data_IF_454907769813
#
_entry.id   IF_454907769813
#
_cell.length_a   1.000
_cell.length_b   1.000
_cell.length_c   1.000
_cell.angle_alpha   90.00
_cell.angle_beta   90.00
_cell.angle_gamma   90.00
#
_symmetry.space_group_name_H-M   'P 1'
#
loop_
_entity.id
_entity.type
_entity.pdbx_description
1 polymer ?
#
# COMPACT_ATOMS: atom_id res chain seq x y z
N UNK A 1 -11.74 1.73 -3.36
CA UNK A 1 -11.73 -0.12 -2.78
C UNK A 1 -10.75 0.00 -1.30
N UNK A 2 -10.78 -1.27 -0.60
CA UNK A 2 -10.29 -1.24 0.76
C UNK A 2 -9.53 -2.72 0.61
N UNK A 3 -8.59 -2.93 0.93
CA UNK A 3 -7.44 -4.14 1.03
C UNK A 3 -6.82 -4.44 2.36
N UNK A 4 -7.77 -5.63 3.12
CA UNK A 4 -7.19 -5.62 4.49
C UNK A 4 -6.11 -6.95 4.86
N UNK A 5 -5.01 -6.73 5.41
CA UNK A 5 -4.01 -7.14 5.96
C UNK A 5 -4.41 -7.48 7.68
N UNK A 6 -3.38 -8.43 8.01
CA UNK A 6 -3.56 -8.85 9.44
C UNK A 6 -3.41 -7.80 10.37
N UNK A 7 -2.37 -6.75 10.15
CA UNK A 7 -2.19 -5.88 11.31
C UNK A 7 -2.98 -4.65 10.34
N UNK A 8 -3.00 -4.61 9.39
CA UNK A 8 -2.71 -2.90 8.42
C UNK A 8 -4.59 -2.90 7.67
N UNK A 9 -5.05 -1.92 7.35
CA UNK A 9 -5.56 -1.73 6.19
C UNK A 9 -5.17 -0.56 5.43
N UNK A 10 -5.19 -0.96 3.42
CA UNK A 10 -5.39 0.08 2.44
C UNK A 10 -6.63 0.50 2.42
N UNK A 11 -6.81 1.60 2.48
CA UNK A 11 -7.92 2.39 1.71
C UNK A 11 -8.13 3.31 0.83
N UNK A 12 -8.38 3.16 -0.39
CA UNK A 12 -7.92 3.35 -1.55
C UNK A 12 -8.79 5.03 -1.44
N UNK A 13 -8.48 6.32 -1.98
CA UNK A 13 -8.43 7.74 -1.63
C UNK A 13 -8.13 8.19 -2.85
N UNK A 14 -8.55 8.57 -4.07
CA UNK A 14 -8.50 8.97 -5.06
C UNK A 14 -7.20 8.66 -5.54
N UNK A 15 -6.08 8.81 -6.22
CA UNK A 15 -4.94 8.75 -6.50
C UNK A 15 -3.88 8.00 -5.46
N UNK A 16 -4.34 8.03 -3.99
CA UNK A 16 -3.53 7.13 -3.27
C UNK A 16 -4.31 6.55 -2.58
N UNK A 17 -3.41 5.50 -1.31
CA UNK A 17 -3.84 4.33 -1.03
C UNK A 17 -3.63 5.06 0.61
N UNK A 18 -4.67 4.60 1.75
CA UNK A 18 -4.13 5.04 3.01
C UNK A 18 -3.74 4.30 3.50
N UNK A 19 -2.91 4.14 4.76
CA UNK A 19 -2.55 2.77 5.40
C UNK A 19 -3.31 3.08 6.69
N UNK A 20 -3.49 2.37 7.47
CA UNK A 20 -4.29 2.60 8.66
C UNK A 20 -4.08 1.42 9.19
N UNK A 21 -3.83 1.37 10.77
CA UNK A 21 -4.11 0.18 11.75
C UNK A 21 -5.47 -0.12 11.93
N UNK A 22 -5.35 -1.62 11.97
CA UNK A 22 -6.83 -2.35 12.27
C UNK A 22 -7.06 -2.16 13.31
N UNK A 23 -6.07 -1.85 14.83
CA UNK A 23 -7.01 -2.14 15.97
C UNK A 23 -6.91 -0.84 16.59
N UNK A 24 -7.05 0.64 15.42
CA UNK A 24 -7.49 1.65 16.07
C UNK A 24 -7.55 2.87 15.62
N UNK A 25 -8.10 3.11 14.08
CA UNK A 25 -7.82 3.71 13.27
C UNK A 25 -6.83 4.99 12.76
N UNK A 26 -5.83 4.68 13.46
CA UNK A 26 -4.81 5.12 13.38
C UNK A 26 -3.64 5.29 11.74
N UNK A 27 -3.19 6.46 11.28
CA UNK A 27 -2.59 6.54 9.96
C UNK A 27 -1.30 6.86 10.43
N UNK A 28 -1.18 5.18 9.65
CA UNK A 28 0.59 4.95 9.30
C UNK A 28 0.83 5.94 8.33
N UNK A 29 0.45 6.00 7.29
CA UNK A 29 0.59 6.43 6.14
C UNK A 29 -0.12 6.43 5.08
N UNK A 30 0.76 6.52 3.56
CA UNK A 30 0.40 6.54 2.63
C UNK A 30 0.66 6.14 1.41
N UNK A 31 0.30 5.21 0.37
CA UNK A 31 0.79 4.86 -0.76
C UNK A 31 0.50 5.28 -2.00
N UNK A 32 1.93 5.82 -2.87
CA UNK A 32 1.28 6.72 -3.97
C UNK A 32 1.73 6.05 -4.97
N UNK A 33 1.66 6.58 -6.32
CA UNK A 33 2.44 5.85 -7.41
C UNK A 33 3.46 7.32 -7.70
N UNK A 34 4.54 6.76 -7.62
CA UNK A 34 5.76 7.58 -7.85
C UNK A 34 6.50 7.24 -9.42
N UNK A 35 6.49 7.61 -10.31
CA UNK A 35 6.99 7.39 -11.67
C UNK A 35 7.01 6.27 -12.14
N UNK A 36 7.30 4.94 -11.41
CA UNK A 36 7.22 3.40 -11.88
C UNK A 36 6.80 2.76 -10.99
N UNK A 37 6.83 2.72 -9.73
CA UNK A 37 6.02 2.17 -9.00
C UNK A 37 4.90 2.79 -8.02
N UNK A 38 4.51 1.98 -6.95
CA UNK A 38 4.13 2.73 -6.14
C UNK A 38 4.80 2.67 -4.53
N UNK A 39 4.89 3.79 -3.62
CA UNK A 39 6.30 3.82 -2.81
C UNK A 39 4.94 4.18 -1.63
N UNK A 40 5.60 3.78 -0.71
CA UNK A 40 4.87 3.63 1.09
C UNK A 40 5.74 4.90 1.59
N UNK A 41 5.07 6.14 1.50
CA UNK A 41 5.50 7.21 2.38
C UNK A 41 5.08 7.16 3.80
N UNK A 42 5.68 6.59 5.23
CA UNK A 42 5.43 6.56 6.22
C UNK A 42 5.11 7.62 7.23
N UNK A 43 4.35 7.78 8.23
CA UNK A 43 3.96 9.22 8.94
C UNK A 43 5.46 8.65 9.79
N UNK A 44 5.82 10.18 10.35
CA UNK A 44 7.23 10.30 10.93
C UNK A 44 6.89 9.97 11.86
N UNK A 45 5.90 10.03 12.90
CA UNK A 45 5.13 9.98 14.17
C UNK A 45 4.72 8.09 14.73
N UNK A 46 4.92 7.51 13.97
CA UNK A 46 4.57 5.80 13.97
C UNK A 46 6.21 5.02 13.73
N UNK A 47 5.80 4.16 14.58
CA UNK A 47 6.91 2.99 14.66
C UNK A 47 6.47 2.04 14.10
N UNK A 48 6.73 1.24 13.22
CA UNK A 48 6.44 0.15 12.60
C UNK A 48 7.11 -1.06 13.36
N UNK A 49 6.13 -2.68 13.81
CA UNK A 49 6.55 -3.40 14.15
C UNK A 49 6.93 -4.29 12.70
N UNK A 50 7.49 -5.78 12.70
CA UNK A 50 8.10 -6.22 11.90
C UNK A 50 7.47 -6.57 10.69
N UNK A 51 6.02 -7.09 11.46
CA UNK A 51 4.65 -7.92 11.13
C UNK A 51 3.99 -6.84 10.15
N UNK A 52 3.75 -5.63 10.18
CA UNK A 52 3.15 -4.43 9.73
C UNK A 52 4.45 -3.95 8.78
N UNK A 53 5.51 -4.22 8.71
CA UNK A 53 6.26 -3.71 7.35
C UNK A 53 6.25 -4.70 6.72
N UNK A 54 5.96 -6.28 6.60
CA UNK A 54 5.40 -7.45 6.10
C UNK A 54 4.45 -7.08 5.74
N UNK A 55 3.18 -6.90 6.01
CA UNK A 55 1.75 -6.93 5.62
C UNK A 55 2.41 -5.41 4.05
N UNK A 56 2.98 -4.09 4.42
CA UNK A 56 3.43 -3.15 3.68
C UNK A 56 3.66 -3.59 2.37
N UNK A 57 5.08 -4.16 2.92
CA UNK A 57 5.68 -4.86 1.55
C UNK A 57 5.13 -5.77 0.46
N UNK A 58 4.01 -6.96 1.08
CA UNK A 58 3.21 -7.62 0.58
C UNK A 58 2.58 -7.03 -0.33
N UNK A 59 1.37 -5.91 0.08
CA UNK A 59 0.94 -5.10 -0.20
C UNK A 59 1.39 -3.88 -1.49
N UNK A 60 2.92 -3.53 -1.43
CA UNK A 60 3.27 -2.76 -2.48
C UNK A 60 3.56 -3.66 -3.47
N UNK A 61 4.08 -5.30 -3.25
CA UNK A 61 4.46 -5.95 -4.77
C UNK A 61 2.88 -6.37 -5.28
N UNK A 62 2.42 -6.92 -4.68
CA UNK A 62 0.73 -6.95 -5.89
C UNK A 62 0.67 -5.33 -5.99
N UNK A 63 0.59 -4.17 -5.84
CA UNK A 63 0.07 -2.99 -6.58
C UNK A 63 0.96 -2.69 -7.86
N UNK A 64 2.36 -3.32 -7.44
CA UNK A 64 3.50 -3.30 -8.76
C UNK A 64 3.48 -4.49 -9.30
N UNK A 65 3.15 -5.89 -9.30
CA UNK A 65 2.99 -6.35 -10.41
C UNK A 65 1.23 -6.54 -10.91
N UNK A 66 0.69 -5.89 -10.36
CA UNK A 66 -1.11 -5.56 -11.18
C UNK A 66 -0.44 -4.16 -11.96
N UNK A 67 0.32 -3.02 -12.23
CA UNK A 67 0.54 -2.24 -12.72
C UNK A 67 1.49 -2.72 -13.48
N UNK A 68 2.37 -3.28 -13.46
CA UNK A 68 3.44 -4.05 -14.89
C UNK A 68 2.66 -5.51 -15.70
N UNK A 69 1.81 -5.70 -15.38
CA UNK A 69 0.59 -6.87 -16.10
C UNK A 69 -0.50 -5.83 -16.96
N UNK A 70 -0.76 -4.60 -16.41
CA UNK A 70 -2.11 -3.60 -16.99
C UNK A 70 -1.06 -2.71 -17.93
N UNK A 71 -0.11 -2.54 -17.89
CA UNK A 71 0.92 -1.78 -18.98
C UNK A 71 1.36 -2.30 -20.02
N UNK A 72 1.26 -3.88 -20.47
CA UNK A 72 1.38 -4.75 -21.26
C UNK A 72 0.33 -4.47 -22.17
N UNK A 73 0.94 -3.35 -23.18
CA UNK A 73 -0.13 -3.36 -24.21
C UNK A 73 -0.18 -4.64 -25.69
N UNK A 74 0.62 -5.59 -25.64
CA UNK A 74 0.71 -6.53 -26.22
C UNK A 74 0.21 -8.06 -25.88
N UNK A 75 -1.08 -7.65 -24.98
CA UNK A 75 -1.49 -9.19 -24.45
C UNK A 75 -2.91 -9.10 -25.31
N UNK A 76 -3.14 -9.56 -26.59
CA UNK A 76 -4.33 -9.65 -27.62
C UNK A 76 -3.53 -10.72 -28.52
#
# INVERSE_FOLDING_TARGET
>A
MTQTYRHIRFIEQKERWICQSIRGDTILGTVAFHSRYYVFKPNPKISFGHDCLLDIADFLSIQNQNRRNGDDPTRV
#
